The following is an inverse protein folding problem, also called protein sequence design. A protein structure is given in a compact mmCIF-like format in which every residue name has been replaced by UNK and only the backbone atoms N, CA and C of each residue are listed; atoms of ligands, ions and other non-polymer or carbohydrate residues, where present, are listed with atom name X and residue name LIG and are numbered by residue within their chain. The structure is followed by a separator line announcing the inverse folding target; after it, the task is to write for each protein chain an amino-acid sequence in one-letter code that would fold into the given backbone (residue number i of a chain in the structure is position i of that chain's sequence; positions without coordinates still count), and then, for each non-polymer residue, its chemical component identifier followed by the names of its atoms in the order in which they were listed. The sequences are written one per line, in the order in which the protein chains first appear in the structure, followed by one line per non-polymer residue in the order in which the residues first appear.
data_IF_790882083350
#
_entry.id   IF_790882083350
#
_cell.length_a   1.000
_cell.length_b   1.000
_cell.length_c   1.000
_cell.angle_alpha   90.00
_cell.angle_beta   90.00
_cell.angle_gamma   90.00
#
_symmetry.space_group_name_H-M   'P 1'
#
loop_
_entity.id
_entity.type
_entity.pdbx_description
1 polymer ?
#
# COMPACT_ATOMS: atom_id res chain seq x y z
N UNK A 1 -6.80 -4.26 -5.43
CA UNK A 1 -5.93 -3.23 -3.95
C UNK A 1 -5.74 -3.76 -2.57
N UNK A 2 -7.07 -4.78 -2.51
CA UNK A 2 -6.49 -5.71 -1.30
C UNK A 2 -5.57 -6.70 -1.32
N UNK A 3 -5.26 -7.77 -2.53
CA UNK A 3 -4.35 -8.49 -2.45
C UNK A 3 -2.85 -7.62 -2.44
N UNK A 4 -3.06 -6.16 -2.71
CA UNK A 4 -1.85 -4.77 -2.71
C UNK A 4 -1.37 -4.51 -1.26
N UNK A 5 -2.65 -4.44 -0.60
CA UNK A 5 -2.72 -3.95 0.63
C UNK A 5 -2.39 -5.19 1.75
N UNK A 6 -2.51 -6.83 1.45
CA UNK A 6 -2.25 -7.93 2.21
C UNK A 6 -0.81 -8.37 2.34
N UNK A 7 -0.27 -7.61 0.86
CA UNK A 7 1.12 -7.71 0.72
C UNK A 7 2.03 -6.75 1.47
N UNK A 8 1.12 -5.86 1.82
CA UNK A 8 1.93 -4.48 2.42
C UNK A 8 2.30 -4.79 4.08
N UNK A 9 1.10 -5.18 4.63
CA UNK A 9 0.51 -5.52 6.12
C UNK A 9 1.54 -6.76 5.91
N UNK A 10 1.88 -8.02 5.72
CA UNK A 10 2.58 -9.28 5.95
C UNK A 10 4.00 -8.92 5.58
N UNK A 11 4.59 -8.01 4.71
CA UNK A 11 6.02 -7.09 4.39
C UNK A 11 6.36 -6.40 5.64
N UNK A 12 5.38 -5.72 6.12
CA UNK A 12 5.77 -4.77 7.38
C UNK A 12 5.46 -5.23 8.40
N UNK A 13 5.16 -6.58 9.07
CA UNK A 13 5.18 -7.61 9.72
C UNK A 13 6.67 -8.24 9.85
N UNK A 14 7.20 -8.66 8.87
CA UNK A 14 8.42 -8.88 8.49
C UNK A 14 9.17 -8.05 8.60
N UNK A 15 9.24 -6.80 8.69
CA UNK A 15 9.90 -5.19 8.17
C UNK A 15 9.67 -5.65 10.13
N UNK A 16 9.17 -5.67 11.32
CA UNK A 16 8.93 -5.57 12.59
C UNK A 16 9.91 -6.69 13.12
N UNK A 17 10.05 -7.66 12.59
CA UNK A 17 10.30 -9.19 12.70
C UNK A 17 11.92 -9.38 12.76
N UNK A 18 12.11 -8.46 11.20
CA UNK A 18 13.39 -8.25 10.84
C UNK A 18 14.13 -7.39 11.59
N UNK A 19 13.61 -6.20 11.88
CA UNK A 19 14.61 -5.18 12.50
C UNK A 19 14.64 -5.83 14.00
N UNK A 20 13.75 -6.11 14.85
CA UNK A 20 14.15 -6.97 16.05
C UNK A 20 15.83 -7.57 16.01
N UNK A 21 15.52 -8.31 15.31
CA UNK A 21 16.98 -9.08 14.91
C UNK A 21 18.54 -9.05 14.25
N UNK A 22 17.94 -7.61 13.63
CA UNK A 22 18.92 -6.85 13.29
C UNK A 22 19.97 -6.03 14.20
N UNK A 23 21.52 -5.94 13.45
CA UNK A 23 22.34 -5.32 14.47
C UNK A 23 22.34 -3.80 14.29
N UNK A 24 22.40 -3.24 15.67
CA UNK A 24 22.28 -1.58 15.41
C UNK A 24 23.94 -0.82 14.07
N UNK A 25 23.77 0.19 13.62
CA UNK A 25 24.90 0.38 13.02
C UNK A 25 25.67 0.91 14.62
N UNK A 26 27.63 0.65 14.34
CA UNK A 26 28.12 0.79 15.09
C UNK A 26 28.22 2.62 15.93
N UNK A 27 27.83 3.84 14.94
CA UNK A 27 27.74 4.95 15.16
C UNK A 27 26.23 5.21 16.30
N UNK A 28 25.16 4.11 15.90
CA UNK A 28 24.10 5.23 16.36
C UNK A 28 24.08 4.52 18.34
N UNK A 29 24.96 4.14 18.76
CA UNK A 29 25.38 4.22 20.24
C UNK A 29 24.26 3.27 20.83
N UNK A 30 23.21 2.27 20.48
CA UNK A 30 22.19 1.73 20.85
C UNK A 30 22.38 0.11 20.68
N UNK A 31 21.91 0.05 22.16
CA UNK A 31 21.76 -1.97 22.24
C UNK A 31 21.33 -2.69 21.06
N UNK A 32 20.19 -2.14 20.52
CA UNK A 32 19.79 -2.94 19.70
C UNK A 32 18.47 -1.60 18.03
N UNK A 33 19.00 -2.22 16.84
CA UNK A 33 18.78 -1.92 15.91
C UNK A 33 17.47 -0.96 15.88
N UNK A 34 16.32 -1.72 16.84
CA UNK A 34 14.91 -1.37 17.22
C UNK A 34 15.17 0.14 17.98
N UNK A 35 16.07 0.61 18.53
CA UNK A 35 16.24 2.14 19.31
C UNK A 35 16.83 3.02 18.29
N UNK A 36 17.26 2.52 17.15
CA UNK A 36 17.94 3.72 16.46
C UNK A 36 16.65 4.39 16.17
N UNK A 37 17.40 5.78 15.94
CA UNK A 37 16.16 7.37 15.52
C UNK A 37 15.85 7.13 14.21
N UNK A 38 16.30 6.99 13.04
CA UNK A 38 16.26 6.87 11.82
C UNK A 38 15.13 5.28 11.82
N UNK A 39 15.64 4.52 11.86
CA UNK A 39 14.74 3.32 12.35
C UNK A 39 13.46 3.66 12.42
N UNK A 40 13.02 4.16 13.93
CA UNK A 40 12.52 4.31 14.45
C UNK A 40 11.59 5.47 13.22
N UNK A 41 11.69 6.06 12.97
CA UNK A 41 11.12 6.96 11.63
C UNK A 41 10.91 6.56 10.89
N UNK A 42 11.46 5.80 10.07
CA UNK A 42 10.98 5.35 8.74
C UNK A 42 9.95 4.45 9.38
N UNK A 43 9.73 3.15 10.44
CA UNK A 43 9.01 2.58 10.98
C UNK A 43 7.78 2.75 11.00
N UNK A 44 7.65 4.65 11.45
CA UNK A 44 6.32 5.50 11.56
C UNK A 44 6.14 5.51 10.10
N UNK A 45 6.73 6.55 9.04
CA UNK A 45 6.14 6.19 8.27
C UNK A 45 5.44 4.99 7.64
N UNK A 46 6.20 4.33 7.59
CA UNK A 46 5.64 3.11 6.94
C UNK A 46 4.16 2.50 7.72
N UNK A 47 4.36 2.86 8.54
CA UNK A 47 2.55 2.68 9.25
C UNK A 47 1.77 3.66 8.56
N UNK A 48 2.11 4.80 8.64
CA UNK A 48 1.00 5.67 8.45
C UNK A 48 0.89 5.37 6.61
N UNK A 49 1.82 4.62 6.02
CA UNK A 49 1.51 4.63 4.59
C UNK A 49 0.49 3.37 4.58
N UNK A 50 0.45 2.31 5.28
CA UNK A 50 -0.19 1.34 5.54
C UNK A 50 -1.82 1.41 6.07
N UNK A 51 -1.44 2.15 7.35
CA UNK A 51 -3.18 2.63 7.84
C UNK A 51 -4.04 3.72 6.48
N UNK A 52 -3.16 4.04 6.16
CA UNK A 52 -3.68 5.16 5.19
C UNK A 52 -4.23 4.01 3.55
N UNK A 53 -3.70 2.89 3.49
CA UNK A 53 -4.03 2.45 2.58
C UNK A 53 -5.07 0.99 2.97
N UNK A 54 -5.15 0.79 4.16
CA UNK A 54 -6.52 0.08 4.57
C UNK A 54 -7.34 0.85 4.78
N UNK A 55 -7.19 1.77 5.81
CA UNK A 55 -8.48 3.32 5.34
C UNK A 55 -9.40 3.76 4.09
N UNK A 56 -8.51 3.83 3.24
CA UNK A 56 -8.79 4.01 1.90
C UNK A 56 -9.65 2.75 1.34
N UNK A 57 -8.79 1.22 1.44
CA UNK A 57 -9.57 -0.07 1.32
C UNK A 57 -10.85 -0.36 1.90
N UNK A 58 -10.60 0.17 2.83
CA UNK A 58 -12.03 -0.08 4.06
C UNK A 58 -13.60 0.90 3.58
N UNK A 59 -13.04 2.20 3.07
CA UNK A 59 -14.26 2.90 2.66
C UNK A 59 -14.44 3.00 1.37
N UNK A 60 -13.35 2.25 0.68
CA UNK A 60 -14.30 1.72 -0.66
C UNK A 60 -15.31 0.39 -0.60
N UNK A 61 -14.81 -0.41 -0.05
CA UNK A 61 -15.84 -1.59 0.30
C UNK A 61 -17.40 -1.04 1.14
N UNK A 62 -16.80 -0.24 1.98
CA UNK A 62 -18.34 -0.09 2.94
C UNK A 62 -19.19 0.66 1.67
N UNK A 63 -18.74 1.93 0.88
CA UNK A 63 -19.20 2.38 -0.43
C UNK A 63 -19.83 1.25 -1.06
N UNK A 64 -18.67 0.18 -1.81
CA UNK A 64 -19.49 -0.47 -2.38
C UNK A 64 -20.77 -1.35 -1.86
N UNK A 65 -20.67 -2.10 -0.23
CA UNK A 65 -21.73 -2.38 0.43
C UNK A 65 -22.95 -1.91 -0.01
N UNK A 66 -22.51 -0.26 0.65
CA UNK A 66 -24.07 0.28 0.98
C UNK A 66 -24.68 0.54 -0.73
N UNK A 67 -24.14 0.67 -1.74
CA UNK A 67 -24.67 0.10 -2.80
C UNK A 67 -25.34 -0.92 -3.52
N UNK A 68 -24.84 -2.22 -2.86
CA UNK A 68 -25.04 -2.91 -3.45
C UNK A 68 -26.56 -3.12 -2.14
N UNK A 69 -26.91 -2.85 -1.59
CA UNK A 69 -28.31 -2.50 -0.62
C UNK A 69 -29.19 -2.01 -1.21
N UNK A 70 -28.89 -1.21 -2.63
CA UNK A 70 -30.26 0.18 -3.25
C UNK A 70 -30.63 -0.55 -4.62
N UNK A 71 -31.83 -0.09 -4.51
CA UNK A 71 -32.54 -0.66 -5.76
C UNK A 71 -32.23 -0.64 -6.78
N UNK A 72 -31.47 0.56 -7.45
CA UNK A 72 -31.18 1.47 -8.58
C UNK A 72 -30.01 2.02 -7.94
N UNK A 73 -29.01 2.17 -8.60
CA UNK A 73 -27.78 2.71 -8.23
C UNK A 73 -27.66 4.14 -9.36
N UNK A 74 -27.50 5.21 -9.23
CA UNK A 74 -27.30 5.78 -10.46
C UNK A 74 -25.65 6.55 -10.71
N UNK A 75 -25.60 7.08 -11.71
CA UNK A 75 -24.45 7.22 -12.60
C UNK A 75 -23.68 8.05 -11.76
N UNK A 76 -23.66 8.93 -10.66
CA UNK A 76 -22.86 9.91 -9.76
C UNK A 76 -22.81 8.06 -9.12
N UNK A 77 -23.06 8.22 -8.44
CA UNK A 77 -22.91 6.55 -7.55
C UNK A 77 -21.91 5.90 -7.90
N UNK A 78 -22.11 5.44 -9.29
CA UNK A 78 -21.07 4.73 -9.79
C UNK A 78 -19.90 5.06 -10.31
N UNK A 79 -20.17 6.61 -10.28
CA UNK A 79 -18.77 7.57 -10.80
C UNK A 79 -17.78 7.32 -8.94
N UNK A 80 -17.97 7.98 -8.12
CA UNK A 80 -18.04 8.08 -6.81
C UNK A 80 -17.15 6.57 -6.31
N UNK A 81 -17.95 5.58 -6.46
CA UNK A 81 -17.52 4.40 -6.28
C UNK A 81 -16.48 4.02 -6.83
N UNK A 82 -16.18 4.35 -8.17
CA UNK A 82 -14.74 4.06 -9.07
C UNK A 82 -13.84 4.99 -8.75
N UNK A 83 -13.87 5.71 -8.35
CA UNK A 83 -13.38 7.06 -7.68
C UNK A 83 -12.09 6.35 -6.40
N UNK A 84 -13.50 6.16 -5.39
CA UNK A 84 -12.62 5.25 -3.95
C UNK A 84 -11.90 3.85 -4.72
N UNK A 85 -12.32 2.89 -4.94
CA UNK A 85 -12.06 2.44 -5.74
C UNK A 85 -10.51 2.55 -6.55
N UNK A 86 -10.44 3.60 -7.13
CA UNK A 86 -8.73 4.11 -7.36
C UNK A 86 -8.25 4.58 -6.70
N UNK A 87 -8.48 5.74 -5.63
CA UNK A 87 -7.69 6.22 -5.00
C UNK A 87 -7.38 4.85 -4.22
N UNK A 88 -7.59 3.93 -3.37
CA UNK A 88 -7.55 3.03 -2.80
C UNK A 88 -6.84 1.93 -3.41
N UNK A 89 -6.65 1.56 -4.87
CA UNK A 89 -5.43 0.92 -5.39
C UNK A 89 -4.11 1.49 -5.41
N UNK A 90 -4.39 3.33 -5.57
CA UNK A 90 -2.98 4.00 -5.73
C UNK A 90 -2.07 3.64 -4.18
N UNK A 91 -3.00 4.05 -3.05
CA UNK A 91 -2.22 3.71 -2.18
C UNK A 91 -1.90 2.40 -1.70
N UNK A 92 -2.66 1.65 -2.40
CA UNK A 92 -2.53 0.21 -2.30
C UNK A 92 -0.95 -0.63 -3.18
N UNK A 93 -1.21 -0.42 -4.07
CA UNK A 93 0.24 -0.13 -4.75
C UNK A 93 1.61 0.43 -4.35
N UNK A 94 1.64 1.90 -3.26
CA UNK A 94 2.33 2.60 -3.46
C UNK A 94 2.81 2.04 -1.88
N UNK A 95 1.94 1.05 -0.66
CA UNK A 95 2.30 1.30 0.18
C UNK A 95 3.19 -0.81 -0.06
N UNK A 96 2.43 -1.79 -0.39
CA UNK A 96 3.00 -2.25 -1.30
C UNK A 96 4.33 -2.59 -2.05
N UNK A 97 4.56 -1.73 -2.89
CA UNK A 97 5.76 -1.25 -3.26
C UNK A 97 6.85 -0.80 -2.10
N UNK A 98 6.58 0.20 -1.42
CA UNK A 98 7.45 0.55 -0.39
C UNK A 98 7.74 0.24 0.96
N UNK A 99 7.16 -0.43 1.44
CA UNK A 99 7.07 -1.32 2.52
C UNK A 99 7.92 -2.53 2.10
N UNK A 100 7.84 -3.67 1.09
CA UNK A 100 8.30 -4.49 0.91
C UNK A 100 9.79 -4.24 0.73
N UNK A 101 10.01 -3.19 -0.39
CA UNK A 101 11.53 -2.48 -0.40
C UNK A 101 12.17 -2.19 0.80
N UNK A 102 11.50 -1.41 1.78
CA UNK A 102 11.83 -1.03 2.72
C UNK A 102 11.94 -2.13 4.10
N UNK A 103 11.74 -3.42 3.76
CA UNK A 103 11.99 -4.30 4.47
C UNK A 103 13.62 -4.89 4.02
N UNK A 104 14.00 -4.84 3.31
CA UNK A 104 15.08 -5.35 3.05
C UNK A 104 16.55 -3.94 3.39
N UNK A 105 15.51 -3.13 3.63
CA UNK A 105 16.93 -1.81 3.41
C UNK A 105 16.83 -1.46 5.25
N UNK A 106 16.07 -1.79 5.68
CA UNK A 106 15.79 -1.82 7.12
C UNK A 106 16.08 -3.16 8.43
N UNK A 107 15.92 -4.31 7.17
CA UNK A 107 16.94 -5.59 8.01
C UNK A 107 17.84 -5.73 7.47
N UNK A 108 18.50 -4.62 6.90
CA UNK A 108 20.32 -4.99 6.61
C UNK A 108 20.50 -6.31 6.16
N UNK A 109 22.12 -6.30 5.72
CA UNK A 109 22.45 -7.46 4.20
C UNK A 109 22.02 -8.46 4.88
N UNK A 110 21.68 -9.11 5.70
CA UNK A 110 21.37 -11.02 6.08
C UNK A 110 19.75 -10.92 6.09
N UNK A 111 18.64 -9.11 5.84
CA UNK A 111 17.40 -9.47 5.06
C UNK A 111 17.30 -9.90 3.49
N UNK A 112 18.45 -9.85 2.96
CA UNK A 112 18.95 -10.69 1.31
C UNK A 112 19.11 -11.72 1.44
N UNK A 113 19.35 -12.51 2.59
CA UNK A 113 19.66 -14.01 2.08
C UNK A 113 18.68 -14.96 1.80
N UNK A 114 18.55 -15.87 0.69
CA UNK A 114 17.26 -16.56 0.25
C UNK A 114 16.17 -17.44 1.05
N UNK A 115 17.68 -17.68 2.03
CA UNK A 115 16.61 -18.53 3.46
C UNK A 115 15.83 -17.74 4.07
N UNK A 116 15.81 -17.04 3.93
CA UNK A 116 14.38 -15.82 4.16
C UNK A 116 13.66 -15.31 3.38
N UNK A 117 13.61 -15.27 2.55
CA UNK A 117 12.81 -15.21 1.12
C UNK A 117 11.92 -13.96 1.20
N UNK A 118 12.39 -12.75 1.70
CA UNK A 118 11.55 -11.55 2.27
C UNK A 118 11.27 -10.86 0.64
N UNK A 119 12.55 -10.66 -0.19
CA UNK A 119 12.38 -10.35 -1.47
C UNK A 119 10.70 -10.70 -2.23
N UNK A 120 10.07 -11.81 -1.67
CA UNK A 120 9.21 -12.60 -2.36
C UNK A 120 7.93 -11.32 -2.40
N UNK A 121 7.78 -10.35 -0.97
CA UNK A 121 6.81 -9.42 -0.56
C UNK A 121 6.69 -8.53 -2.10
N UNK A 122 8.26 -8.17 -2.39
CA UNK A 122 8.34 -6.89 -3.32
C UNK A 122 8.02 -7.23 -4.82
N UNK A 123 9.06 -9.19 -4.84
CA UNK A 123 8.50 -9.77 -6.64
C UNK A 123 7.19 -9.75 -6.65
N UNK A 124 6.19 -9.86 -5.51
CA UNK A 124 5.07 -9.96 -5.73
C UNK A 124 3.89 -9.29 -6.22
N UNK A 125 4.24 -8.28 -4.93
CA UNK A 125 3.45 -6.62 -5.49
C UNK A 125 4.06 -6.18 -6.73
N UNK A 126 5.22 -5.89 -6.86
CA UNK A 126 5.72 -5.46 -8.51
C UNK A 126 5.08 -6.51 -9.60
N UNK A 127 4.47 -7.41 -9.41
CA UNK A 127 4.50 -8.43 -10.37
C UNK A 127 2.93 -7.83 -10.71
N UNK A 128 1.66 -7.79 -9.51
CA UNK A 128 0.39 -7.16 -9.56
C UNK A 128 0.04 -5.88 -9.74
N UNK A 129 0.76 -5.13 -9.42
CA UNK A 129 0.87 -4.21 -9.65
C UNK A 129 0.94 -3.09 -10.71
N UNK A 130 1.45 -4.35 -12.07
CA UNK A 130 1.60 -3.97 -13.18
C UNK A 130 0.33 -4.07 -13.96
N UNK A 131 -0.49 -4.66 -13.56
CA UNK A 131 -2.15 -5.12 -14.26
C UNK A 131 -2.80 -3.75 -14.67
N UNK A 132 -2.91 -2.74 -13.73
CA UNK A 132 -3.57 -1.60 -13.18
C UNK A 132 -2.38 -0.43 -13.27
N UNK A 133 -2.56 0.40 -15.03
CA UNK A 133 -2.07 1.94 -14.86
C UNK A 133 -2.14 2.76 -13.76
N UNK A 134 -1.80 3.00 -12.82
CA UNK A 134 -1.43 3.45 -11.76
C UNK A 134 -2.15 5.14 -12.18
N UNK A 135 -1.17 5.23 -13.26
CA UNK A 135 -1.04 6.73 -14.11
C UNK A 135 -2.46 7.39 -14.50
N UNK A 136 -3.20 6.57 -15.00
CA UNK A 136 -4.53 6.49 -15.71
C UNK A 136 -5.26 6.63 -14.71
N UNK A 137 -5.52 6.21 -13.06
CA UNK A 137 -6.47 5.95 -12.18
C UNK A 137 -6.27 7.64 -11.74
N UNK A 138 -4.93 8.14 -11.42
CA UNK A 138 -4.46 9.12 -10.99
C UNK A 138 -5.08 10.66 -12.01
N UNK A 139 -5.39 9.79 -12.98
CA UNK A 139 -5.40 11.21 -13.69
C UNK A 139 -7.36 11.15 -14.00
N UNK A 140 -8.27 9.72 -13.87
CA UNK A 140 -9.52 9.78 -13.70
C UNK A 140 -9.94 10.66 -12.22
N UNK A 141 -9.08 10.26 -11.44
CA UNK A 141 -9.35 11.12 -10.09
C UNK A 141 -9.45 12.69 -10.27
N UNK A 142 -8.10 13.14 -10.42
CA UNK A 142 -7.81 14.55 -11.02
C UNK A 142 -9.20 15.04 -11.75
N UNK A 143 -9.62 14.47 -12.77
CA UNK A 143 -10.83 14.81 -14.06
C UNK A 143 -12.06 14.66 -13.29
N UNK A 144 -12.76 13.72 -12.07
CA UNK A 144 -13.37 13.42 -11.54
C UNK A 144 -12.93 14.96 -10.25
N UNK A 145 -12.34 15.15 -9.75
CA UNK A 145 -12.69 16.59 -8.46
C UNK A 145 -12.12 17.74 -9.06
N UNK A 146 -11.48 18.20 -10.45
CA UNK A 146 -10.90 19.10 -10.86
C UNK A 146 -12.19 19.75 -11.80
N UNK A 147 -12.78 19.08 -12.94
CA UNK A 147 -14.00 19.28 -13.81
C UNK A 147 -15.10 18.29 -14.07
N UNK A 148 -15.51 17.55 -12.21
CA UNK A 148 -17.07 16.99 -11.91
C UNK A 148 -17.06 15.81 -13.45
N UNK A 149 -15.96 15.03 -13.97
CA UNK A 149 -16.06 14.51 -15.24
C UNK A 149 -16.32 13.48 -14.76
N UNK A 150 -16.67 12.42 -14.95
CA UNK A 150 -16.78 11.00 -14.00
C UNK A 150 -16.13 9.99 -15.03
N UNK A 151 -15.27 9.18 -14.51
CA UNK A 151 -15.06 7.95 -14.95
C UNK A 151 -15.58 7.11 -15.88
N UNK A 152 -14.95 6.92 -17.29
CA UNK A 152 -15.19 5.97 -17.95
C UNK A 152 -15.24 4.68 -17.62
N UNK A 153 -16.12 4.00 -18.22
CA UNK A 153 -16.89 2.34 -17.96
C UNK A 153 -15.97 1.45 -18.27
N UNK A 154 -14.47 1.27 -18.26
CA UNK A 154 -13.72 -0.16 -18.67
C UNK A 154 -12.96 -0.41 -17.63
N UNK A 155 -12.36 -1.50 -17.72
CA UNK A 155 -11.75 -1.75 -16.22
C UNK A 155 -10.58 -1.51 -16.02
N UNK A 156 -9.72 -0.80 -16.60
CA UNK A 156 -8.74 0.08 -16.37
C UNK A 156 -8.41 1.59 -15.92
N UNK A 157 -10.07 1.57 -15.39
CA UNK A 157 -10.09 2.99 -15.02
C UNK A 157 -10.92 2.74 -13.78
#
# INVERSE_FOLDING_TARGET
MAIDVGIAEAAFEDTLSTIHKARPIIDANVEKASFEHYTLQEVGKLNILLDAAILLLDEAAEYLDELDQLQTVTDEQVAKASILVAEAKVYANDAALQISEKLLELGGSRSSLSQHNLDQHWRNARVHTLHDPVRWKLHAIGNYYLNGHFPARHAWI
#
